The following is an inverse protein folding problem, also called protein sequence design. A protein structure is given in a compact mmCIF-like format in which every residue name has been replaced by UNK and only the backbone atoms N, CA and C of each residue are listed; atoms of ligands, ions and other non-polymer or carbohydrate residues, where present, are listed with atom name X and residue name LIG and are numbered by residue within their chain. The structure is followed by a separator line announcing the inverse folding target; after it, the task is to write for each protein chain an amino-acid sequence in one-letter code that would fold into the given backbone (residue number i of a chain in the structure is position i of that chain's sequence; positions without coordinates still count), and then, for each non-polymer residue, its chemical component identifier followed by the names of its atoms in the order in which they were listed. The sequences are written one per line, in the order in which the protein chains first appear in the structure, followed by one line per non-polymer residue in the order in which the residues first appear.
data_IF_369247642601
#
_entry.id   IF_369247642601
#
_cell.length_a   1.000
_cell.length_b   1.000
_cell.length_c   1.000
_cell.angle_alpha   90.00
_cell.angle_beta   90.00
_cell.angle_gamma   90.00
#
_symmetry.space_group_name_H-M   'P 1'
#
loop_
_entity.id
_entity.type
_entity.pdbx_description
1 polymer ?
#
# COMPACT_ATOMS: atom_id res chain seq x y z
N UNK A 1 -15.73 -31.96 89.88
CA UNK A 1 -15.46 -33.37 88.74
C UNK A 1 -16.29 -33.03 87.77
N UNK A 2 -16.32 -32.34 87.16
CA UNK A 2 -16.18 -33.16 85.15
C UNK A 2 -17.95 -33.44 84.56
N UNK A 3 -18.51 -32.34 83.81
CA UNK A 3 -19.27 -32.73 82.97
C UNK A 3 -18.79 -32.76 81.83
N UNK A 4 -19.30 -34.11 81.07
CA UNK A 4 -18.96 -34.60 80.15
C UNK A 4 -19.77 -34.25 79.17
N UNK A 5 -19.48 -33.98 77.52
CA UNK A 5 -19.81 -34.09 76.23
C UNK A 5 -21.42 -33.72 75.78
N UNK A 6 -21.19 -32.58 74.96
CA UNK A 6 -21.51 -32.87 73.72
C UNK A 6 -20.92 -31.91 72.39
N UNK A 7 -19.91 -32.18 72.09
CA UNK A 7 -19.77 -31.24 70.59
C UNK A 7 -20.84 -31.11 69.85
N UNK A 8 -21.15 -29.94 69.30
CA UNK A 8 -21.59 -30.12 67.99
C UNK A 8 -20.91 -28.74 67.11
N UNK A 9 -20.26 -29.71 66.74
CA UNK A 9 -19.81 -29.43 65.05
C UNK A 9 -21.26 -28.45 64.68
N UNK A 10 -21.21 -27.49 64.26
CA UNK A 10 -21.72 -26.91 63.66
C UNK A 10 -20.93 -25.71 62.91
N UNK A 11 -20.33 -26.05 61.66
CA UNK A 11 -19.60 -25.01 60.47
C UNK A 11 -20.41 -23.67 60.98
N UNK A 12 -19.78 -22.84 61.06
CA UNK A 12 -20.16 -21.36 60.79
C UNK A 12 -18.64 -21.40 59.52
N UNK A 13 -18.50 -22.05 58.44
CA UNK A 13 -18.45 -21.15 56.74
C UNK A 13 -18.95 -20.55 56.81
N UNK A 14 -18.88 -19.48 57.27
CA UNK A 14 -19.82 -17.90 56.61
C UNK A 14 -19.01 -17.80 55.28
N UNK A 15 -19.56 -18.45 53.94
CA UNK A 15 -19.31 -17.93 52.79
C UNK A 15 -18.64 -16.55 52.29
N UNK A 16 -17.39 -16.60 52.05
CA UNK A 16 -16.82 -15.20 51.37
C UNK A 16 -17.56 -15.39 49.92
N UNK A 17 -18.91 -15.24 49.49
CA UNK A 17 -19.51 -14.68 48.52
C UNK A 17 -19.14 -13.71 47.85
N UNK A 18 -18.20 -13.86 47.05
CA UNK A 18 -17.16 -12.99 46.32
C UNK A 18 -18.62 -12.49 45.37
N UNK A 19 -19.42 -11.19 45.53
CA UNK A 19 -20.92 -11.37 44.70
C UNK A 19 -19.92 -10.68 43.43
N UNK A 20 -20.42 -11.53 42.36
CA UNK A 20 -20.10 -11.26 40.74
C UNK A 20 -20.67 -9.58 40.68
N UNK A 21 -19.64 -8.73 40.28
CA UNK A 21 -19.69 -7.30 39.90
C UNK A 21 -20.83 -7.55 39.12
N UNK A 22 -21.90 -6.31 39.39
CA UNK A 22 -23.28 -6.55 38.35
C UNK A 22 -23.10 -6.19 37.08
N UNK A 23 -23.66 -6.58 36.07
CA UNK A 23 -23.39 -6.41 34.76
C UNK A 23 -23.33 -4.85 34.33
N UNK A 24 -24.05 -4.03 35.33
CA UNK A 24 -23.57 -2.92 34.91
C UNK A 24 -22.33 -2.20 35.35
N UNK A 25 -21.70 -3.02 36.41
CA UNK A 25 -20.70 -2.73 36.70
C UNK A 25 -19.16 -3.55 35.63
N UNK A 26 -19.60 -4.51 35.51
CA UNK A 26 -18.89 -5.21 33.92
C UNK A 26 -19.28 -3.90 32.84
N UNK A 27 -20.07 -3.14 32.65
CA UNK A 27 -19.78 -2.25 31.67
C UNK A 27 -19.20 -1.20 31.94
N UNK A 28 -19.79 -0.25 33.28
CA UNK A 28 -18.87 0.64 33.27
C UNK A 28 -17.01 0.51 33.39
N UNK A 29 -16.75 -0.51 33.73
CA UNK A 29 -15.45 -0.74 34.08
C UNK A 29 -15.10 -0.81 32.49
N UNK A 30 -15.43 -1.35 31.33
CA UNK A 30 -14.93 -1.74 30.16
C UNK A 30 -15.20 -0.21 29.46
N UNK A 31 -16.02 0.48 29.57
CA UNK A 31 -16.54 1.54 29.26
C UNK A 31 -15.21 2.90 29.73
N UNK A 32 -14.43 2.48 30.49
CA UNK A 32 -13.60 3.20 31.11
C UNK A 32 -12.45 2.44 30.85
N UNK A 33 -12.01 1.43 30.58
CA UNK A 33 -10.91 0.88 29.92
C UNK A 33 -10.93 1.30 28.61
N UNK A 34 -12.09 1.28 27.45
CA UNK A 34 -12.46 2.29 26.59
C UNK A 34 -12.04 3.67 26.03
N UNK A 35 -12.70 4.33 27.20
CA UNK A 35 -12.18 5.80 27.28
C UNK A 35 -11.24 5.76 27.44
N UNK A 36 -9.81 5.06 28.84
CA UNK A 36 -8.58 5.54 28.75
C UNK A 36 -7.67 5.14 27.34
N UNK A 37 -8.11 3.88 27.07
CA UNK A 37 -7.82 3.40 25.33
C UNK A 37 -7.84 4.36 24.38
N UNK A 38 -8.68 4.87 24.15
CA UNK A 38 -8.98 6.14 23.08
C UNK A 38 -8.10 7.31 23.70
N UNK A 39 -8.03 7.59 25.03
CA UNK A 39 -6.97 8.78 25.33
C UNK A 39 -5.60 8.43 25.33
N UNK A 40 -4.80 7.44 25.34
CA UNK A 40 -3.86 6.74 24.96
C UNK A 40 -3.21 7.06 23.38
N UNK A 41 -4.63 6.74 22.31
CA UNK A 41 -4.65 6.68 21.20
C UNK A 41 -4.64 8.13 20.70
N UNK A 42 -5.17 9.07 21.07
CA UNK A 42 -5.35 10.43 21.06
C UNK A 42 -3.53 11.13 21.69
N UNK A 43 -3.54 11.05 22.39
CA UNK A 43 -1.90 11.58 22.72
C UNK A 43 -0.89 10.80 22.02
N UNK A 44 -1.27 9.62 21.75
CA UNK A 44 0.10 8.81 20.87
C UNK A 44 0.11 9.52 19.30
N UNK A 45 -1.41 9.53 18.35
CA UNK A 45 -1.71 10.45 17.12
C UNK A 45 -0.54 11.79 17.56
N UNK A 46 -1.06 12.40 18.72
CA UNK A 46 -0.36 14.12 18.42
C UNK A 46 1.29 14.00 18.50
N UNK A 47 1.48 13.15 19.32
CA UNK A 47 2.86 12.30 19.12
C UNK A 47 3.64 12.37 17.88
N UNK A 48 3.19 11.76 16.81
CA UNK A 48 3.38 11.31 15.65
C UNK A 48 2.68 12.32 14.38
N UNK A 49 1.90 13.14 14.65
CA UNK A 49 1.80 14.17 14.48
C UNK A 49 3.05 15.51 14.66
N UNK A 50 3.32 15.60 15.77
CA UNK A 50 4.79 16.66 16.02
C UNK A 50 5.53 16.02 15.44
N UNK A 51 6.22 14.62 15.31
CA UNK A 51 6.96 14.26 14.60
C UNK A 51 7.21 14.19 13.15
N UNK A 52 6.29 14.42 12.30
CA UNK A 52 5.92 14.72 11.39
C UNK A 52 5.88 16.12 11.08
N UNK A 53 5.23 16.92 11.86
CA UNK A 53 5.89 18.53 11.63
C UNK A 53 7.28 18.84 11.66
N UNK A 54 8.39 17.83 12.22
CA UNK A 54 9.92 18.49 12.65
C UNK A 54 10.35 17.53 11.14
N UNK A 55 9.90 16.57 11.09
CA UNK A 55 10.21 15.61 9.62
C UNK A 55 10.08 17.11 8.48
N UNK A 56 8.83 17.47 8.47
CA UNK A 56 8.45 17.86 7.17
C UNK A 56 9.03 19.95 7.37
N UNK A 57 9.66 19.93 8.73
CA UNK A 57 10.42 21.32 8.76
C UNK A 57 11.45 21.10 8.81
N UNK A 58 12.40 19.90 8.63
CA UNK A 58 14.01 19.85 8.26
C UNK A 58 13.98 19.38 6.58
N UNK A 59 12.94 19.02 6.11
CA UNK A 59 13.13 18.45 4.72
C UNK A 59 12.92 20.01 4.26
N UNK A 60 11.55 20.81 4.44
CA UNK A 60 11.80 22.47 4.18
C UNK A 60 13.19 22.83 4.03
N UNK A 61 13.58 22.79 4.86
CA UNK A 61 15.03 23.59 5.53
C UNK A 61 16.49 22.63 4.27
N UNK A 62 16.35 21.59 4.16
CA UNK A 62 17.28 20.96 3.43
C UNK A 62 16.47 21.59 1.62
N UNK A 63 15.40 21.58 1.46
CA UNK A 63 14.99 21.57 -0.02
C UNK A 63 15.47 23.19 0.06
N UNK A 64 14.86 24.45 0.60
CA UNK A 64 16.19 25.69 0.74
C UNK A 64 17.31 25.75 0.17
N UNK A 65 17.97 24.70 1.05
CA UNK A 65 19.65 24.84 1.43
C UNK A 65 19.96 24.09 -0.09
N UNK A 66 19.63 23.11 -0.51
CA UNK A 66 19.53 22.75 -1.87
C UNK A 66 19.50 23.40 -3.19
N UNK A 67 18.41 24.59 -2.88
CA UNK A 67 18.43 25.28 -3.61
C UNK A 67 19.38 26.81 -3.98
N UNK A 68 19.70 26.73 -2.45
CA UNK A 68 20.64 27.94 -2.97
C UNK A 68 22.16 27.26 -3.12
N UNK A 69 22.34 25.97 -3.03
CA UNK A 69 23.55 25.18 -3.46
C UNK A 69 23.51 25.44 -5.16
N UNK A 70 22.43 24.92 -5.63
CA UNK A 70 22.32 25.19 -6.85
C UNK A 70 22.47 26.49 -7.78
N UNK A 71 21.76 27.08 -7.20
CA UNK A 71 21.57 29.06 -7.48
C UNK A 71 23.19 29.31 -7.15
N UNK A 72 23.76 28.98 -6.05
CA UNK A 72 25.27 29.04 -6.43
C UNK A 72 26.21 28.57 -7.62
N UNK A 73 25.73 27.15 -7.68
CA UNK A 73 26.19 26.48 -8.78
C UNK A 73 26.44 26.76 -10.18
N UNK A 74 24.91 27.19 -10.41
CA UNK A 74 24.72 27.89 -11.89
C UNK A 74 25.16 28.96 -12.07
N UNK A 75 25.42 29.52 -11.15
CA UNK A 75 26.42 31.06 -11.42
C UNK A 75 28.14 30.72 -11.49
N UNK A 76 28.42 29.88 -11.74
CA UNK A 76 29.81 29.89 -11.67
C UNK A 76 29.61 29.06 -13.02
N UNK A 77 28.62 28.25 -13.39
CA UNK A 77 28.90 27.64 -15.39
C UNK A 77 28.75 26.31 -15.07
N UNK A 78 28.90 26.04 -14.30
CA UNK A 78 29.08 24.76 -14.18
C UNK A 78 28.29 23.50 -14.66
N UNK A 79 28.43 22.74 -15.33
CA UNK A 79 27.66 21.84 -16.00
C UNK A 79 27.48 20.59 -15.32
N UNK A 80 26.96 20.83 -13.44
CA UNK A 80 26.40 20.06 -13.03
C UNK A 80 25.46 18.84 -12.52
N UNK A 81 24.73 19.53 -13.82
CA UNK A 81 23.30 18.94 -13.81
C UNK A 81 23.55 17.63 -14.88
N UNK A 82 24.32 17.49 -15.89
CA UNK A 82 24.93 16.73 -17.07
C UNK A 82 26.19 15.96 -16.67
N UNK A 83 26.95 16.37 -15.49
CA UNK A 83 28.08 16.31 -15.19
C UNK A 83 27.84 14.58 -14.70
N UNK A 84 28.37 13.31 -15.76
CA UNK A 84 28.03 12.22 -15.01
C UNK A 84 29.17 11.99 -14.27
N UNK A 85 28.90 12.30 -13.30
CA UNK A 85 30.05 11.30 -12.21
C UNK A 85 30.35 9.77 -12.83
N UNK A 86 31.03 9.40 -13.03
CA UNK A 86 31.40 8.02 -13.34
C UNK A 86 32.29 7.53 -12.40
N UNK A 87 31.88 7.56 -10.95
CA UNK A 87 32.20 6.71 -9.87
C UNK A 87 32.46 5.00 -10.49
N UNK A 88 33.68 4.90 -10.82
CA UNK A 88 33.84 3.25 -11.28
C UNK A 88 34.04 2.41 -9.68
N UNK A 89 32.90 2.15 -9.44
CA UNK A 89 32.90 1.42 -8.16
C UNK A 89 33.86 0.04 -8.86
N UNK A 90 34.98 0.04 -8.84
CA UNK A 90 35.56 -1.48 -8.69
C UNK A 90 34.98 -2.81 -8.48
N UNK A 91 34.14 -3.17 -9.07
CA UNK A 91 33.51 -4.37 -7.48
C UNK A 91 34.55 -5.42 -7.63
N UNK A 92 34.97 -5.57 -6.10
CA UNK A 92 36.22 -6.48 -5.92
C UNK A 92 35.01 -7.54 -5.57
N UNK A 93 35.76 -8.50 -6.67
CA UNK A 93 34.96 -10.05 -6.82
C UNK A 93 35.44 -10.74 -5.54
N UNK A 94 34.19 -11.41 -4.71
CA UNK A 94 33.91 -12.20 -3.67
C UNK A 94 33.57 -13.44 -3.72
N UNK A 95 34.47 -14.35 -4.58
CA UNK A 95 33.73 -15.68 -5.09
C UNK A 95 32.74 -16.56 -4.13
N UNK A 96 31.75 -17.04 -4.45
CA UNK A 96 30.78 -17.66 -4.07
C UNK A 96 30.78 -19.47 -5.21
N UNK A 97 30.68 -20.50 -4.55
CA UNK A 97 30.70 -21.51 -5.57
C UNK A 97 29.64 -21.65 -6.72
N UNK A 98 30.08 -22.30 -7.78
CA UNK A 98 28.65 -22.49 -8.22
C UNK A 98 27.95 -23.80 -7.78
N UNK A 99 26.84 -23.72 -8.06
CA UNK A 99 25.85 -25.16 -8.40
C UNK A 99 24.91 -25.22 -9.24
N UNK A 100 25.14 -26.63 -10.19
CA UNK A 100 24.83 -26.41 -11.78
C UNK A 100 23.44 -26.70 -12.19
N UNK A 101 23.06 -26.27 -13.35
CA UNK A 101 21.95 -26.20 -14.08
C UNK A 101 21.62 -27.52 -14.73
N UNK A 102 20.57 -28.61 -15.14
CA UNK A 102 20.19 -29.32 -16.11
C UNK A 102 19.84 -28.67 -17.21
N UNK A 103 20.51 -28.88 -18.54
CA UNK A 103 19.62 -28.30 -19.97
C UNK A 103 19.12 -29.59 -20.59
N UNK A 104 17.98 -29.30 -21.45
CA UNK A 104 17.41 -30.00 -22.38
C UNK A 104 15.99 -28.90 -22.59
N UNK A 105 16.11 -28.26 -24.03
CA UNK A 105 16.91 -28.48 -25.17
C UNK A 105 15.57 -29.22 -26.23
N UNK A 106 14.77 -29.04 -26.89
CA UNK A 106 14.07 -29.01 -28.03
C UNK A 106 13.48 -27.97 -28.57
N UNK A 107 13.92 -26.67 -29.10
CA UNK A 107 13.56 -26.52 -31.40
C UNK A 107 12.36 -26.45 -31.89
N UNK A 108 12.00 -25.46 -31.83
CA UNK A 108 12.02 -24.41 -33.19
C UNK A 108 10.24 -24.68 -34.35
N UNK A 109 10.35 -23.65 -35.08
CA UNK A 109 10.60 -22.90 -35.53
C UNK A 109 10.06 -21.67 -35.95
N UNK A 110 9.57 -20.68 -36.86
CA UNK A 110 9.33 -20.05 -37.83
C UNK A 110 9.26 -18.10 -37.58
N UNK A 111 10.52 -17.50 -37.73
CA UNK A 111 10.39 -16.59 -39.32
C UNK A 111 9.45 -15.25 -39.44
N UNK A 112 10.60 -14.37 -40.16
CA UNK A 112 10.16 -13.27 -41.06
C UNK A 112 9.49 -12.16 -40.44
N UNK A 113 10.54 -11.10 -40.03
CA UNK A 113 10.54 -9.83 -40.96
C UNK A 113 9.83 -8.47 -40.41
N UNK A 114 11.19 -7.86 -40.59
CA UNK A 114 10.95 -6.03 -40.54
C UNK A 114 10.61 -5.80 -41.50
N UNK A 115 9.65 -4.62 -41.27
CA UNK A 115 9.04 -3.29 -42.44
C UNK A 115 8.92 -2.32 -42.04
N UNK A 116 9.00 -1.27 -42.25
CA UNK A 116 9.04 0.41 -42.57
C UNK A 116 7.78 0.80 -42.98
N UNK A 117 6.69 1.62 -42.69
CA UNK A 117 6.36 2.44 -43.23
C UNK A 117 4.94 2.22 -43.46
N UNK A 118 4.11 2.65 -42.55
CA UNK A 118 2.73 2.83 -43.09
C UNK A 118 1.24 3.31 -41.82
N UNK A 119 0.96 4.69 -41.74
CA UNK A 119 0.08 5.58 -41.32
C UNK A 119 -1.29 5.00 -41.80
N UNK A 120 -2.12 3.99 -40.91
CA UNK A 120 -3.58 3.85 -41.34
C UNK A 120 -4.49 4.61 -40.24
N UNK A 121 -5.53 5.42 -40.20
CA UNK A 121 -6.28 6.13 -39.08
C UNK A 121 -7.11 4.46 -38.64
N UNK A 122 -6.97 4.97 -37.42
CA UNK A 122 -7.43 3.86 -36.37
C UNK A 122 -9.33 4.78 -36.43
N UNK A 123 -10.26 3.56 -36.68
CA UNK A 123 -11.79 3.71 -36.22
C UNK A 123 -11.97 4.91 -34.88
N UNK A 124 -12.57 5.94 -35.60
CA UNK A 124 -13.24 7.16 -34.58
C UNK A 124 -13.48 6.77 -33.34
N UNK A 125 -13.06 7.37 -32.37
CA UNK A 125 -13.77 6.60 -30.48
C UNK A 125 -14.73 7.43 -30.90
N UNK A 126 -15.96 6.43 -30.18
CA UNK A 126 -17.22 7.27 -29.84
C UNK A 126 -17.62 8.24 -28.96
N UNK A 127 -18.23 9.07 -29.29
CA UNK A 127 -17.91 10.06 -27.61
C UNK A 127 -18.33 9.85 -26.55
N UNK A 128 -17.81 10.40 -25.47
CA UNK A 128 -18.89 9.89 -24.00
C UNK A 128 -19.70 10.12 -23.86
N UNK A 129 -20.98 10.79 -25.28
CA UNK A 129 -22.00 10.83 -25.07
C UNK A 129 -23.16 10.06 -24.88
N UNK A 130 -23.01 8.61 -25.46
CA UNK A 130 -23.62 7.42 -25.86
C UNK A 130 -23.27 6.44 -25.02
N UNK A 131 -22.88 6.54 -23.70
CA UNK A 131 -22.80 5.30 -22.61
C UNK A 131 -24.44 5.41 -22.40
N UNK A 132 -25.29 4.46 -21.97
CA UNK A 132 -26.60 4.29 -21.07
C UNK A 132 -25.52 4.41 -19.93
N UNK A 133 -26.74 5.16 -18.66
CA UNK A 133 -26.73 5.68 -17.69
C UNK A 133 -26.53 3.97 -16.49
N UNK A 134 -25.44 4.15 -15.92
CA UNK A 134 -25.65 2.69 -15.33
C UNK A 134 -26.20 3.04 -14.33
N UNK A 135 -26.86 2.05 -13.44
CA UNK A 135 -27.97 1.77 -12.68
C UNK A 135 -26.84 1.68 -11.57
N UNK A 136 -27.35 2.68 -10.44
CA UNK A 136 -26.45 3.08 -9.34
C UNK A 136 -26.33 2.35 -8.45
N UNK A 137 -27.13 0.68 -8.52
CA UNK A 137 -27.25 -0.50 -7.27
C UNK A 137 -26.41 -1.00 -8.25
N UNK A 138 -26.33 -1.49 -9.64
CA UNK A 138 -25.42 -2.29 -9.92
C UNK A 138 -23.79 -2.56 -9.25
N UNK A 139 -23.12 -3.54 -9.04
CA UNK A 139 -22.04 -3.84 -8.58
C UNK A 139 -20.67 -3.11 -9.67
N UNK A 140 -19.90 -2.80 -9.07
CA UNK A 140 -18.92 -2.41 -10.19
C UNK A 140 -18.01 -3.19 -10.31
N UNK A 141 -17.48 -2.99 -11.63
CA UNK A 141 -16.22 -3.75 -12.12
C UNK A 141 -15.35 -3.68 -11.09
N UNK A 142 -14.58 -5.00 -10.91
CA UNK A 142 -13.25 -4.83 -10.63
C UNK A 142 -12.41 -3.88 -11.12
N UNK A 143 -10.72 -3.47 -10.68
CA UNK A 143 -10.23 -2.73 -11.26
C UNK A 143 -8.87 -3.99 -11.76
N UNK A 144 -8.49 -4.04 -13.16
CA UNK A 144 -7.28 -4.68 -13.43
C UNK A 144 -5.98 -4.79 -12.56
N UNK A 145 -5.56 -5.72 -12.71
CA UNK A 145 -4.45 -5.98 -12.16
C UNK A 145 -3.09 -4.78 -11.92
N UNK A 146 -3.06 -4.39 -13.30
CA UNK A 146 -2.39 -2.62 -13.80
C UNK A 146 -2.90 -1.35 -12.90
N UNK A 147 -4.16 -1.72 -13.06
CA UNK A 147 -4.54 0.02 -12.32
C UNK A 147 -4.70 -0.28 -10.61
N UNK A 148 -4.90 -1.72 -10.34
CA UNK A 148 -4.59 -2.02 -8.67
C UNK A 148 -3.07 -1.23 -8.22
N UNK A 149 -2.09 -2.14 -9.04
CA UNK A 149 -0.90 -1.69 -8.62
C UNK A 149 -0.73 0.28 -9.02
N UNK A 150 -1.34 0.84 -10.34
CA UNK A 150 -1.21 2.09 -10.51
C UNK A 150 -1.61 2.94 -8.75
N UNK A 151 -2.83 2.65 -8.49
CA UNK A 151 -3.78 2.94 -7.04
C UNK A 151 -2.78 2.73 -5.57
N UNK A 152 -2.16 2.13 -5.98
CA UNK A 152 -1.15 1.49 -4.33
C UNK A 152 -0.10 2.26 -4.54
N UNK A 153 0.89 2.48 -5.81
CA UNK A 153 1.76 2.94 -6.30
C UNK A 153 1.86 4.59 -6.67
N UNK A 154 0.69 5.30 -6.92
CA UNK A 154 0.23 6.51 -7.17
C UNK A 154 0.91 7.73 -6.47
N UNK A 155 0.44 6.95 -4.73
CA UNK A 155 0.94 7.98 -4.09
C UNK A 155 2.09 8.11 -3.73
N UNK A 156 2.84 6.86 -4.15
CA UNK A 156 4.45 6.74 -4.05
C UNK A 156 5.09 7.34 -4.70
N UNK A 157 5.16 7.14 -5.86
CA UNK A 157 5.36 8.02 -7.44
C UNK A 157 5.26 9.46 -6.89
N UNK A 158 4.15 10.04 -6.32
CA UNK A 158 3.78 11.48 -6.55
C UNK A 158 4.77 11.97 -5.40
N UNK A 159 4.69 11.21 -4.63
CA UNK A 159 5.68 11.76 -2.92
C UNK A 159 7.11 12.25 -3.63
N UNK A 160 7.51 11.12 -4.22
CA UNK A 160 8.84 10.87 -4.92
C UNK A 160 9.38 11.91 -6.10
N UNK A 161 8.39 12.01 -6.65
CA UNK A 161 8.20 13.37 -8.05
C UNK A 161 8.19 14.70 -7.11
N UNK A 162 7.50 14.15 -6.30
CA UNK A 162 7.07 15.93 -5.32
C UNK A 162 8.21 16.43 -4.74
N UNK A 163 9.12 15.14 -4.45
CA UNK A 163 10.72 15.35 -3.21
C UNK A 163 11.67 15.92 -4.45
N UNK A 164 11.86 15.14 -5.41
CA UNK A 164 13.20 15.75 -6.77
C UNK A 164 12.95 16.53 -7.43
N UNK A 165 11.37 17.34 -7.66
CA UNK A 165 11.17 18.48 -8.78
C UNK A 165 10.51 19.42 -7.88
N UNK A 166 10.43 19.51 -6.69
CA UNK A 166 9.88 20.80 -5.17
C UNK A 166 8.93 20.95 -5.50
N UNK A 167 7.87 20.36 -7.73
CA UNK A 167 6.51 20.92 -7.54
C UNK A 167 5.75 19.87 -7.99
N UNK A 168 4.37 20.26 -7.51
CA UNK A 168 3.26 19.02 -7.83
C UNK A 168 3.96 17.99 -8.77
N UNK A 169 4.11 17.30 -9.52
CA UNK A 169 4.47 16.49 -10.78
C UNK A 169 2.85 16.38 -11.65
N UNK A 170 3.50 16.74 -12.78
CA UNK A 170 2.30 16.60 -13.98
C UNK A 170 1.31 14.97 -13.69
N UNK A 171 0.41 15.27 -13.73
CA UNK A 171 -0.26 13.65 -13.80
C UNK A 171 0.15 12.88 -15.33
N UNK A 172 0.59 13.19 -16.28
CA UNK A 172 1.22 12.68 -17.27
C UNK A 172 2.35 12.39 -16.86
N UNK A 173 3.25 13.11 -16.04
CA UNK A 173 4.61 12.16 -15.69
C UNK A 173 4.30 11.14 -14.84
N UNK A 174 3.34 11.36 -13.58
CA UNK A 174 2.90 10.28 -13.13
C UNK A 174 2.78 8.84 -13.62
N UNK A 175 1.89 9.25 -14.43
CA UNK A 175 1.60 7.80 -15.20
C UNK A 175 2.83 7.36 -15.64
N UNK A 176 3.32 8.38 -16.53
CA UNK A 176 4.73 8.00 -17.70
C UNK A 176 5.72 6.83 -16.54
N UNK A 177 6.04 7.54 -15.07
CA UNK A 177 6.59 6.26 -14.26
C UNK A 177 6.02 5.08 -13.87
N UNK A 178 4.77 5.30 -13.39
CA UNK A 178 3.46 4.07 -12.97
C UNK A 178 4.15 2.92 -13.96
N UNK A 179 3.83 3.41 -15.75
CA UNK A 179 4.12 2.80 -16.67
C UNK A 179 5.33 2.00 -16.68
N UNK A 180 6.20 2.60 -16.38
CA UNK A 180 7.78 2.29 -16.58
C UNK A 180 7.91 1.12 -15.30
N UNK A 181 7.74 1.48 -14.03
CA UNK A 181 7.61 1.21 -12.84
C UNK A 181 6.78 -0.97 -13.25
N UNK A 182 5.77 -0.44 -13.70
CA UNK A 182 5.21 -2.27 -14.13
C UNK A 182 5.66 -2.42 -14.91
N UNK A 183 7.11 -2.17 -16.14
CA UNK A 183 7.45 -2.75 -16.88
C UNK A 183 8.43 -3.83 -16.47
N UNK A 184 8.89 -2.52 -15.50
CA UNK A 184 10.15 -3.37 -14.57
C UNK A 184 9.60 -4.64 -13.75
N UNK A 185 8.55 -4.54 -13.20
CA UNK A 185 8.29 -5.59 -12.10
C UNK A 185 8.65 -6.78 -12.84
N UNK A 186 8.81 -7.79 -12.07
CA UNK A 186 9.03 -9.16 -12.18
C UNK A 186 7.93 -10.05 -12.58
N UNK A 187 7.93 -11.27 -12.93
CA UNK A 187 6.82 -12.02 -13.59
C UNK A 187 6.19 -12.53 -11.62
N UNK A 188 6.78 -12.52 -10.54
CA UNK A 188 6.24 -13.04 -8.83
C UNK A 188 5.70 -11.63 -8.63
N UNK A 189 6.36 -10.33 -8.73
CA UNK A 189 5.61 -9.69 -8.58
C UNK A 189 4.09 -9.07 -8.97
N UNK A 190 4.28 -8.98 -10.28
CA UNK A 190 3.00 -8.87 -11.23
C UNK A 190 1.87 -10.21 -11.00
N UNK A 191 2.50 -11.45 -10.50
CA UNK A 191 1.27 -12.64 -10.44
C UNK A 191 0.52 -12.25 -9.04
N UNK A 192 1.25 -11.19 -7.80
CA UNK A 192 0.44 -10.59 -6.55
C UNK A 192 -0.67 -10.08 -7.03
N UNK A 193 -0.12 -9.37 -7.72
CA UNK A 193 -1.50 -8.40 -8.58
C UNK A 193 -2.19 -9.03 -9.39
N UNK A 194 -2.27 -9.93 -10.47
CA UNK A 194 -2.71 -10.75 -11.01
C UNK A 194 -4.09 -11.52 -10.06
N UNK A 195 -3.08 -12.24 -9.22
CA UNK A 195 -4.41 -12.99 -7.90
C UNK A 195 -5.34 -11.74 -7.41
N UNK A 196 -4.71 -10.67 -6.56
CA UNK A 196 -5.80 -10.08 -6.11
C UNK A 196 -7.04 -9.64 -7.38
N UNK A 197 -6.45 -9.20 -8.43
CA UNK A 197 -7.53 -9.01 -9.18
C UNK A 197 -8.17 -10.17 -9.70
N UNK A 198 -7.53 -11.20 -10.04
CA UNK A 198 -8.89 -12.27 -9.99
C UNK A 198 -9.89 -12.95 -8.53
N UNK A 199 -9.31 -12.77 -7.25
CA UNK A 199 -10.15 -12.88 -6.36
C UNK A 199 -11.43 -11.54 -6.34
N UNK A 200 -10.79 -10.28 -6.77
CA UNK A 200 -11.82 -9.17 -6.70
C UNK A 200 -12.84 -9.42 -8.25
N UNK A 201 -12.83 -10.15 -8.79
CA UNK A 201 -13.30 -10.69 -10.28
C UNK A 201 -14.27 -11.93 -9.50
N UNK A 202 -13.71 -12.66 -8.90
CA UNK A 202 -14.87 -13.85 -7.97
C UNK A 202 -15.69 -12.88 -7.05
N UNK A 203 -15.23 -12.64 -6.44
CA UNK A 203 -16.23 -11.33 -5.89
C UNK A 203 -17.34 -10.87 -6.59
N UNK A 204 -16.70 -10.03 -7.12
CA UNK A 204 -17.80 -9.34 -7.87
C UNK A 204 -19.01 -10.05 -9.35
N UNK A 205 -18.61 -11.03 -9.90
CA UNK A 205 -19.40 -12.56 -9.74
C UNK A 205 -20.42 -12.77 -8.64
N UNK A 206 -19.64 -12.93 -7.26
CA UNK A 206 -20.60 -13.14 -6.68
C UNK A 206 -22.18 -12.09 -6.15
N UNK A 207 -21.63 -10.66 -6.51
CA UNK A 207 -22.27 -9.55 -6.03
C UNK A 207 -23.44 -9.65 -7.13
N UNK A 208 -22.74 -9.61 -8.30
CA UNK A 208 -23.25 -9.71 -9.19
C UNK A 208 -24.66 -10.81 -9.48
N UNK A 209 -24.30 -11.63 -9.30
CA UNK A 209 -25.29 -12.82 -8.88
C UNK A 209 -26.44 -12.96 -8.08
N UNK A 210 -25.98 -11.84 -6.64
CA UNK A 210 -26.81 -11.61 -5.95
C UNK A 210 -28.04 -10.15 -6.04
N UNK A 211 -27.48 -9.42 -7.09
CA UNK A 211 -27.72 -7.98 -7.31
C UNK A 211 -29.21 -8.68 -8.62
N UNK A 212 -28.59 -9.55 -9.43
CA UNK A 212 -29.70 -10.35 -10.37
C UNK A 212 -30.78 -10.84 -9.76
N UNK A 213 -30.19 -11.83 -8.16
CA UNK A 213 -31.14 -12.47 -8.10
C UNK A 213 -32.36 -11.32 -7.21
N UNK A 214 -31.63 -10.02 -6.54
CA UNK A 214 -32.72 -9.72 -5.98
C UNK A 214 -33.58 -8.36 -6.81
N UNK A 215 -33.15 -8.26 -8.27
CA UNK A 215 -33.87 -7.66 -9.36
C UNK A 215 -35.19 -8.61 -9.91
N UNK A 216 -34.87 -9.63 -9.54
CA UNK A 216 -36.06 -10.88 -9.72
C UNK A 216 -37.22 -10.87 -9.05
#
# INVERSE_FOLDING_TARGET
MTVQQLNSNISDDSDDMVSLPSEEEIYRRKYQLLLERCEVLQQDNERIINRIHEAKKITKRYRKDVKLLVERLDRHGDPFRTASVEVEVKPEVVSRPARPAPKTQSSKPADKQNSAGGKKPGPKRKSKADKPERDPNAPKKPCNAFFQFCQEQRPLVVAEANSEMGSEPSKQEVTRQLASRWRSLTNEEKRVYVAMFERSKEKYAEEMSAYIKKEQ
#
